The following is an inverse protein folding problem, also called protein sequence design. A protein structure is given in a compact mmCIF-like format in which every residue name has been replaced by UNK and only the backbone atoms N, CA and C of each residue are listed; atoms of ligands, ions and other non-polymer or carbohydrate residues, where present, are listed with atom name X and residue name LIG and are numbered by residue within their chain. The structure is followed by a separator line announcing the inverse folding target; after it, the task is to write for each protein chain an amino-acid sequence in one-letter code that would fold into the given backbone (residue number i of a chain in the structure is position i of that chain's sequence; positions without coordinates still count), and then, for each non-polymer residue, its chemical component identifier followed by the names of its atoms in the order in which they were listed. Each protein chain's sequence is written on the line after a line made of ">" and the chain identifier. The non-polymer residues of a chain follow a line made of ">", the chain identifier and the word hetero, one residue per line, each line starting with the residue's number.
data_IF_037875467653
#
_entry.id   IF_037875467653
#
_cell.length_a   1.000
_cell.length_b   1.000
_cell.length_c   1.000
_cell.angle_alpha   90.00
_cell.angle_beta   90.00
_cell.angle_gamma   90.00
#
_symmetry.space_group_name_H-M   'P 1'
#
loop_
_entity.id
_entity.type
_entity.pdbx_description
1 polymer ?
#
# COMPACT_ATOMS: atom_id res chain seq x y z
N UNK A 1 22.88 -14.36 -22.91
CA UNK A 1 21.86 -13.44 -23.82
C UNK A 1 20.55 -13.92 -23.09
N UNK A 2 20.06 -12.81 -23.56
CA UNK A 2 18.09 -13.18 -23.47
C UNK A 2 17.92 -13.93 -24.94
N UNK A 3 17.14 -15.04 -24.78
CA UNK A 3 16.08 -15.26 -25.94
C UNK A 3 16.38 -14.82 -27.17
N UNK A 4 16.20 -15.66 -28.52
CA UNK A 4 15.96 -14.63 -29.42
C UNK A 4 14.53 -14.28 -29.75
N UNK A 5 13.25 -14.81 -29.21
CA UNK A 5 12.00 -14.56 -29.01
C UNK A 5 11.54 -13.89 -27.66
N UNK A 6 12.78 -13.35 -27.15
CA UNK A 6 12.54 -12.80 -25.77
C UNK A 6 12.03 -11.04 -26.71
N UNK A 7 10.72 -10.61 -26.01
CA UNK A 7 10.75 -9.32 -26.29
C UNK A 7 11.73 -7.88 -26.13
N UNK A 8 11.85 -7.04 -27.12
CA UNK A 8 12.67 -6.28 -27.17
C UNK A 8 12.33 -4.76 -26.76
N UNK A 9 11.10 -4.53 -27.16
CA UNK A 9 10.19 -3.26 -26.44
C UNK A 9 9.54 -3.50 -25.53
N UNK A 10 9.77 -2.86 -24.44
CA UNK A 10 9.50 -3.06 -22.71
C UNK A 10 8.01 -1.27 -22.97
N UNK A 11 6.92 -2.09 -23.05
CA UNK A 11 5.85 -1.22 -22.84
C UNK A 11 5.42 -0.99 -21.52
N UNK A 12 5.55 -1.40 -20.45
CA UNK A 12 5.01 -1.04 -19.15
C UNK A 12 6.33 -1.15 -18.14
N UNK A 13 6.88 -0.80 -16.93
CA UNK A 13 7.51 -1.69 -16.16
C UNK A 13 7.04 -0.72 -14.29
N UNK A 14 6.23 -2.44 -14.21
CA UNK A 14 5.72 -2.37 -13.25
C UNK A 14 6.78 -2.35 -11.77
N UNK A 15 6.32 -1.60 -11.17
CA UNK A 15 7.94 -1.16 -10.24
C UNK A 15 7.28 -1.51 -8.55
N UNK A 16 7.75 -1.99 -7.61
CA UNK A 16 7.60 -2.04 -6.00
C UNK A 16 8.25 -0.59 -5.83
N UNK A 17 7.94 0.08 -4.28
CA UNK A 17 8.36 0.69 -3.49
C UNK A 17 8.89 0.45 -2.92
N UNK A 18 8.62 -0.31 -1.45
CA UNK A 18 9.98 -0.40 -0.16
C UNK A 18 10.93 -1.38 -0.46
N UNK A 19 12.27 -0.57 -0.96
CA UNK A 19 13.53 -1.42 -0.97
C UNK A 19 13.61 -1.94 -2.51
N UNK A 20 12.86 -1.11 -3.02
CA UNK A 20 13.49 -1.22 -4.74
C UNK A 20 13.58 0.31 -5.11
N UNK A 21 12.38 0.93 -5.09
CA UNK A 21 12.46 2.36 -5.59
C UNK A 21 12.99 3.34 -4.73
N UNK A 22 12.51 3.18 -3.27
CA UNK A 22 13.05 3.68 -2.47
C UNK A 22 13.93 2.44 -1.17
N UNK A 23 14.84 2.81 -0.79
CA UNK A 23 15.60 2.71 0.66
C UNK A 23 14.53 2.38 2.03
N UNK A 24 15.59 1.78 2.73
CA UNK A 24 15.27 1.79 4.38
C UNK A 24 14.49 3.04 4.73
N UNK A 25 15.61 4.17 4.55
CA UNK A 25 15.30 5.39 5.14
C UNK A 25 14.11 6.05 4.51
N UNK A 26 13.14 5.44 3.37
CA UNK A 26 11.89 5.67 3.54
C UNK A 26 11.89 7.25 1.95
N UNK A 27 13.40 7.71 1.70
CA UNK A 27 13.57 8.57 0.50
C UNK A 27 13.86 8.15 -0.94
N UNK A 28 12.89 8.55 -1.32
CA UNK A 28 12.86 8.19 -2.93
C UNK A 28 14.27 9.64 -3.47
N UNK A 29 15.04 8.97 -4.02
CA UNK A 29 16.26 9.63 -4.42
C UNK A 29 16.16 10.39 -6.13
N UNK A 30 17.33 11.27 -5.45
CA UNK A 30 16.74 11.68 -7.68
C UNK A 30 17.17 11.04 -8.63
N UNK A 31 18.49 10.19 -8.76
CA UNK A 31 18.91 9.20 -9.45
C UNK A 31 17.73 8.34 -10.16
N UNK A 32 16.91 7.74 -9.02
CA UNK A 32 15.35 6.89 -9.61
C UNK A 32 14.30 8.07 -9.96
N UNK A 33 14.09 9.05 -9.42
CA UNK A 33 13.19 10.30 -10.20
C UNK A 33 13.89 10.37 -11.79
N UNK A 34 15.15 10.44 -12.00
CA UNK A 34 15.63 10.60 -13.21
C UNK A 34 15.77 9.29 -13.89
N UNK A 35 15.61 8.14 -13.49
CA UNK A 35 15.52 6.96 -14.22
C UNK A 35 14.08 6.95 -14.68
N UNK A 36 12.98 7.05 -13.93
CA UNK A 36 11.60 6.96 -14.24
C UNK A 36 11.28 7.95 -15.08
N UNK A 37 11.69 8.75 -15.00
CA UNK A 37 11.62 9.93 -16.53
C UNK A 37 11.70 9.40 -17.50
N UNK A 38 13.10 9.30 -17.55
CA UNK A 38 13.78 8.43 -18.61
C UNK A 38 13.15 7.27 -19.31
N UNK A 39 12.59 6.41 -18.53
CA UNK A 39 11.68 5.28 -19.01
C UNK A 39 10.61 5.94 -19.72
N UNK A 40 10.06 6.96 -19.39
CA UNK A 40 8.90 7.54 -19.99
C UNK A 40 8.87 8.09 -20.81
N UNK A 41 10.27 9.28 -21.17
CA UNK A 41 10.32 9.97 -22.18
C UNK A 41 10.74 9.00 -23.35
N UNK A 42 11.28 7.55 -22.94
CA UNK A 42 10.84 6.71 -24.17
C UNK A 42 9.65 6.20 -24.63
N UNK A 43 8.52 6.56 -24.04
CA UNK A 43 7.61 6.22 -24.16
C UNK A 43 6.65 4.98 -23.77
N UNK A 44 7.22 4.01 -22.06
CA UNK A 44 6.76 3.30 -21.64
C UNK A 44 6.13 3.78 -20.21
N UNK A 45 5.29 3.26 -19.60
CA UNK A 45 4.73 3.80 -18.53
C UNK A 45 5.29 2.80 -17.59
N UNK A 46 5.97 3.94 -16.02
CA UNK A 46 6.05 3.33 -15.15
C UNK A 46 4.94 3.52 -13.67
N UNK A 47 4.62 2.14 -13.62
CA UNK A 47 3.17 1.80 -12.56
C UNK A 47 4.12 1.68 -11.25
N UNK A 48 3.58 2.13 -9.96
CA UNK A 48 3.71 1.66 -8.79
C UNK A 48 2.66 0.83 -8.32
N UNK A 49 3.44 -0.38 -7.84
CA UNK A 49 2.52 -1.78 -7.14
C UNK A 49 3.65 -1.71 -5.72
N UNK A 50 2.39 -1.69 -4.83
CA UNK A 50 2.98 -2.03 -3.35
C UNK A 50 2.20 -2.35 -2.47
N UNK A 51 2.50 -2.78 -1.46
CA UNK A 51 1.15 -3.27 -0.43
C UNK A 51 1.34 -1.71 0.50
N UNK A 52 1.59 -0.91 0.56
CA UNK A 52 1.16 0.44 1.03
C UNK A 52 -0.40 0.41 0.87
N UNK A 53 -0.49 1.79 1.32
CA UNK A 53 -2.04 2.13 1.71
C UNK A 53 -2.02 3.30 0.05
N UNK A 54 -3.13 3.68 -0.17
CA UNK A 54 -2.64 4.31 -1.20
C UNK A 54 -2.34 5.85 -0.59
N UNK A 55 -3.08 6.33 0.37
CA UNK A 55 -2.40 7.80 1.03
C UNK A 55 -0.82 7.73 0.83
N UNK A 56 -0.20 6.82 1.37
CA UNK A 56 1.06 6.57 1.88
C UNK A 56 2.08 6.33 0.81
N UNK A 57 1.43 5.73 -0.68
CA UNK A 57 2.04 5.77 -1.81
C UNK A 57 2.24 7.20 -2.48
N UNK A 58 0.59 7.42 -2.16
CA UNK A 58 0.63 8.58 -2.99
C UNK A 58 1.66 9.60 -3.43
N UNK A 59 2.21 10.28 -2.39
CA UNK A 59 3.08 11.07 -1.92
C UNK A 59 4.44 10.86 -2.84
N UNK A 60 4.77 9.54 -3.21
CA UNK A 60 6.05 8.98 -3.93
C UNK A 60 5.27 9.54 -5.74
N UNK A 61 4.25 8.83 -5.95
CA UNK A 61 4.05 8.68 -7.13
C UNK A 61 3.78 10.08 -8.14
N UNK A 62 2.89 11.12 -7.12
CA UNK A 62 3.74 12.72 -7.24
C UNK A 62 5.06 13.10 -7.40
N UNK A 63 5.80 12.77 -6.29
CA UNK A 63 7.14 13.30 -6.61
C UNK A 63 7.95 12.83 -8.04
N UNK A 64 8.09 10.90 -8.19
CA UNK A 64 8.18 10.72 -9.25
C UNK A 64 7.84 11.00 -10.43
N UNK A 65 6.18 12.18 -10.91
CA UNK A 65 5.39 12.02 -12.01
C UNK A 65 5.14 11.07 -12.55
N UNK A 66 4.33 10.16 -11.50
CA UNK A 66 3.84 8.89 -12.49
C UNK A 66 2.10 9.45 -11.72
N UNK A 67 1.52 9.58 -12.72
CA UNK A 67 0.66 9.33 -13.09
C UNK A 67 -0.49 8.44 -13.52
N UNK A 68 0.37 7.30 -13.97
CA UNK A 68 -0.52 6.08 -14.23
C UNK A 68 -1.11 5.54 -12.64
N UNK A 69 -2.27 4.93 -12.56
CA UNK A 69 -2.75 4.23 -11.61
C UNK A 69 -1.98 3.62 -10.49
N UNK A 70 -2.19 3.65 -9.12
CA UNK A 70 -1.25 2.82 -8.63
C UNK A 70 -1.86 1.64 -7.85
N UNK A 71 -1.51 0.75 -7.70
CA UNK A 71 -1.67 -0.32 -7.18
C UNK A 71 -1.05 -0.71 -6.22
N UNK A 72 -2.22 -0.22 -4.78
CA UNK A 72 -2.20 -0.67 -3.34
C UNK A 72 -2.74 -1.41 -2.97
N UNK A 73 -2.41 -1.68 -1.74
CA UNK A 73 -3.00 -3.18 -0.99
C UNK A 73 -2.54 -4.55 -1.44
N UNK A 74 -1.46 -4.76 -1.89
CA UNK A 74 -0.93 -6.20 -2.57
C UNK A 74 -2.04 -6.12 -3.74
N UNK A 75 -2.25 -5.24 -4.54
CA UNK A 75 -3.56 -5.57 -4.97
C UNK A 75 -5.11 -5.55 -5.03
N UNK A 76 -5.32 -5.33 -3.86
CA UNK A 76 -6.62 -5.44 -3.39
C UNK A 76 -7.35 -3.81 -3.74
N UNK A 77 -5.93 -2.87 -4.53
CA UNK A 77 -6.41 -1.84 -4.51
C UNK A 77 -6.03 -1.42 -6.09
N UNK A 78 -6.80 -0.59 -6.96
CA UNK A 78 -5.99 0.13 -7.96
C UNK A 78 -7.04 1.63 -7.96
N UNK A 79 -6.09 2.47 -7.53
CA UNK A 79 -6.21 3.88 -7.31
C UNK A 79 -5.90 5.25 -8.46
N UNK A 80 -6.47 6.18 -8.76
CA UNK A 80 -6.32 7.23 -9.67
C UNK A 80 -5.38 8.17 -8.87
N UNK A 81 -4.26 8.62 -9.45
CA UNK A 81 -3.27 9.50 -8.47
C UNK A 81 -4.21 10.89 -8.44
N UNK A 82 -4.92 11.19 -9.24
CA UNK A 82 -4.65 12.79 -9.43
C UNK A 82 -6.35 12.93 -8.12
N UNK A 83 -7.64 12.27 -8.77
CA UNK A 83 -8.67 12.19 -8.05
C UNK A 83 -8.81 11.22 -7.01
N UNK A 84 -8.40 10.38 -6.63
CA UNK A 84 -8.23 9.43 -5.64
C UNK A 84 -9.04 8.26 -5.69
N UNK A 85 -9.43 8.47 -6.76
CA UNK A 85 -10.98 7.14 -7.02
C UNK A 85 -9.95 5.73 -6.89
N UNK A 86 -10.84 4.81 -6.44
CA UNK A 86 -10.36 3.47 -6.33
C UNK A 86 -11.06 2.78 -7.53
N UNK A 87 -10.62 2.85 -8.91
CA UNK A 87 -10.76 1.63 -9.73
C UNK A 87 -10.86 0.69 -9.94
N UNK A 88 -10.54 -0.19 -8.79
CA UNK A 88 -11.02 -1.71 -8.17
C UNK A 88 -10.22 -1.44 -6.45
N UNK A 89 -11.49 -2.06 -6.51
CA UNK A 89 -11.54 -2.60 -4.83
C UNK A 89 -11.72 -3.81 -4.38
N UNK A 90 -10.74 -4.46 -3.84
CA UNK A 90 -11.37 -6.13 -3.39
C UNK A 90 -11.25 -6.27 -1.95
N UNK A 91 -12.30 -5.74 -1.04
CA UNK A 91 -11.91 -5.80 0.30
C UNK A 91 -12.56 -7.24 0.41
N UNK A 92 -11.79 -7.63 2.17
CA UNK A 92 -12.12 -8.81 2.61
C UNK A 92 -13.61 -8.63 3.02
N UNK A 93 -14.50 -9.77 2.83
CA UNK A 93 -15.48 -9.65 3.26
C UNK A 93 -15.90 -9.44 4.54
N UNK A 94 -16.61 -8.81 5.13
CA UNK A 94 -17.28 -8.31 6.56
C UNK A 94 -17.16 -9.57 7.09
N UNK A 95 -17.77 -10.81 7.15
CA UNK A 95 -18.47 -11.54 7.91
C UNK A 95 -16.78 -12.38 8.45
N UNK A 96 -16.15 -12.61 7.38
CA UNK A 96 -14.92 -13.38 7.29
C UNK A 96 -13.64 -12.50 8.35
N UNK A 97 -13.46 -11.11 8.09
CA UNK A 97 -13.32 -9.96 8.52
C UNK A 97 -13.13 -10.32 10.04
N UNK A 98 -14.39 -10.22 10.48
CA UNK A 98 -15.03 -10.24 11.83
C UNK A 98 -14.25 -11.63 12.88
N UNK A 99 -14.62 -13.19 11.64
CA UNK A 99 -13.93 -14.24 12.00
C UNK A 99 -11.91 -14.47 11.83
N UNK A 100 -11.92 -13.84 11.22
CA UNK A 100 -10.28 -13.55 11.44
C UNK A 100 -9.53 -12.58 12.84
N UNK A 101 -10.44 -11.38 12.67
CA UNK A 101 -10.22 -10.41 13.71
C UNK A 101 -10.27 -11.48 15.22
N UNK A 102 -11.70 -12.12 15.37
CA UNK A 102 -11.73 -13.07 16.34
C UNK A 102 -10.57 -14.01 16.86
N UNK A 103 -10.19 -14.85 15.84
CA UNK A 103 -9.52 -15.40 15.82
C UNK A 103 -7.80 -15.28 16.20
N UNK A 104 -7.15 -14.03 15.54
CA UNK A 104 -6.02 -13.04 15.57
C UNK A 104 -6.16 -13.14 17.30
N UNK A 105 -6.92 -12.31 17.75
CA UNK A 105 -7.26 -12.17 18.96
C UNK A 105 -7.01 -12.83 20.05
N UNK A 106 -8.00 -14.33 20.01
CA UNK A 106 -7.54 -15.17 20.65
C UNK A 106 -6.36 -15.86 20.64
N UNK A 107 -5.34 -15.79 19.63
CA UNK A 107 -4.16 -16.04 19.52
C UNK A 107 -3.17 -15.21 20.65
N UNK A 108 -4.15 -13.49 21.19
CA UNK A 108 -3.23 -13.15 21.60
C UNK A 108 -2.40 -11.83 20.84
N UNK A 109 -2.59 -11.74 19.32
CA UNK A 109 -2.08 -11.09 18.49
C UNK A 109 -2.92 -9.69 18.58
N UNK A 110 -2.30 -8.42 18.60
CA UNK A 110 -2.79 -7.32 17.79
C UNK A 110 -2.60 -7.30 16.32
N UNK A 111 -3.42 -6.16 16.25
CA UNK A 111 -3.87 -5.77 14.72
C UNK A 111 -4.35 -4.84 14.30
N UNK A 112 -3.85 -4.14 12.68
CA UNK A 112 -3.95 -3.26 12.09
C UNK A 112 -5.05 -3.40 11.48
N UNK A 113 -6.44 -2.78 11.33
CA UNK A 113 -7.16 -2.78 10.56
C UNK A 113 -7.38 -1.75 9.27
N UNK A 114 -7.46 -1.73 8.18
CA UNK A 114 -7.33 -0.62 7.20
C UNK A 114 -8.91 -0.75 6.65
N UNK A 115 -9.73 0.36 6.62
CA UNK A 115 -10.96 0.23 6.12
C UNK A 115 -11.23 1.74 5.43
N UNK A 116 -11.22 1.97 4.20
CA UNK A 116 -11.11 3.28 3.53
C UNK A 116 -10.32 3.96 3.41
N UNK A 117 -9.50 3.08 3.17
CA UNK A 117 -8.14 3.89 3.06
C UNK A 117 -7.65 4.62 4.30
N UNK A 118 -8.01 4.40 5.94
CA UNK A 118 -7.66 4.68 7.04
C UNK A 118 -7.54 3.37 7.54
N UNK A 119 -6.48 3.62 9.16
CA UNK A 119 -5.54 2.99 9.77
C UNK A 119 -6.41 2.61 10.96
N UNK A 120 -6.87 1.75 11.87
CA UNK A 120 -7.40 1.84 12.73
C UNK A 120 -6.92 0.16 13.63
N UNK A 121 -6.72 0.89 14.99
CA UNK A 121 -6.48 -0.41 16.04
C UNK A 121 -7.06 -0.41 16.71
N UNK A 122 -6.90 -1.05 18.02
CA UNK A 122 -7.74 -1.45 19.35
C UNK A 122 -7.10 -0.35 20.04
N UNK A 123 -6.17 -0.21 20.67
CA UNK A 123 -5.27 0.61 21.41
C UNK A 123 -3.96 1.09 20.29
N UNK A 124 -3.58 2.38 20.53
CA UNK A 124 -2.39 2.52 20.46
C UNK A 124 -1.20 2.20 20.88
N UNK A 125 -0.76 1.03 20.02
CA UNK A 125 0.93 0.95 20.54
C UNK A 125 2.11 1.06 20.01
N UNK A 126 3.36 1.30 20.40
CA UNK A 126 4.42 1.67 20.43
C UNK A 126 4.70 1.79 19.35
N UNK A 127 4.79 0.27 18.90
CA UNK A 127 4.81 -0.49 17.61
C UNK A 127 3.78 0.15 15.93
N UNK A 128 2.58 0.22 16.62
CA UNK A 128 1.61 1.07 15.58
C UNK A 128 1.86 2.62 15.60
N UNK A 129 2.36 3.31 16.68
CA UNK A 129 2.31 4.48 16.09
C UNK A 129 3.71 4.49 15.74
N UNK A 130 4.92 3.82 15.50
CA UNK A 130 6.25 3.99 14.68
C UNK A 130 6.00 3.38 13.59
N UNK A 131 5.16 2.52 12.95
CA UNK A 131 4.44 2.10 11.30
C UNK A 131 3.94 3.68 11.21
N UNK A 132 2.81 3.91 11.74
CA UNK A 132 2.21 4.87 11.19
C UNK A 132 2.86 6.34 11.05
N UNK A 133 4.22 6.67 11.85
CA UNK A 133 5.09 7.90 11.91
C UNK A 133 5.86 7.46 10.46
N UNK A 134 6.21 6.49 10.37
CA UNK A 134 7.51 5.93 9.21
C UNK A 134 6.41 5.68 7.71
N UNK A 135 5.23 5.27 7.81
CA UNK A 135 4.79 5.25 6.45
C UNK A 135 3.63 7.34 6.44
N UNK A 136 3.92 7.99 7.35
CA UNK A 136 3.49 9.08 7.96
C UNK A 136 1.53 8.84 7.47
N UNK A 137 1.39 8.39 7.74
CA UNK A 137 -0.24 7.89 8.16
C UNK A 137 -0.91 8.82 9.51
N UNK A 138 -1.79 8.69 9.38
CA UNK A 138 -2.79 9.06 10.44
C UNK A 138 -3.33 7.29 11.42
N UNK A 139 -3.32 7.15 12.43
CA UNK A 139 -3.92 5.90 12.99
C UNK A 139 -5.24 6.10 14.02
N UNK A 140 -5.82 5.50 13.96
CA UNK A 140 -7.47 5.76 15.00
C UNK A 140 -7.52 5.14 15.39
N UNK A 141 -7.63 4.67 17.08
CA UNK A 141 -7.54 3.91 18.15
C UNK A 141 -9.29 3.64 17.93
N UNK A 142 -10.21 2.53 18.36
CA UNK A 142 -11.60 2.41 18.14
C UNK A 142 -12.19 1.52 19.23
N UNK A 143 -10.91 1.33 20.06
CA UNK A 143 -11.67 0.37 21.41
C UNK A 143 -11.83 -1.30 20.85
N UNK A 144 -12.80 -1.75 21.54
CA UNK A 144 -13.14 -3.19 20.86
C UNK A 144 -13.34 -2.89 19.03
N UNK A 145 -12.34 -3.25 18.37
CA UNK A 145 -12.31 -3.31 17.05
C UNK A 145 -13.43 -4.33 16.11
N UNK A 146 -13.35 -5.44 16.87
CA UNK A 146 -14.65 -6.43 16.26
C UNK A 146 -16.09 -6.21 16.52
N UNK A 147 -16.27 -5.02 17.54
CA UNK A 147 -17.60 -4.66 17.65
C UNK A 147 -17.65 -3.50 16.72
N UNK A 148 -16.88 -2.54 16.54
CA UNK A 148 -16.38 -1.31 15.78
C UNK A 148 -16.34 -2.17 14.46
N UNK A 149 -15.63 -2.92 14.06
CA UNK A 149 -16.14 -3.09 12.83
C UNK A 149 -17.25 -3.34 11.85
N UNK A 150 -18.02 -2.48 11.24
CA UNK A 150 -19.10 -2.53 10.49
C UNK A 150 -19.15 -2.13 9.08
N UNK A 151 -17.72 -2.33 8.21
CA UNK A 151 -17.50 -2.16 7.23
C UNK A 151 -16.42 -3.22 6.87
N UNK A 152 -16.31 -3.36 5.31
CA UNK A 152 -15.42 -4.26 4.63
C UNK A 152 -13.96 -4.21 4.33
N UNK A 153 -12.98 -4.64 5.49
CA UNK A 153 -11.86 -3.80 5.34
C UNK A 153 -10.86 -4.16 4.15
N UNK A 154 -9.91 -3.73 3.96
CA UNK A 154 -9.07 -3.98 2.83
C UNK A 154 -7.96 -4.81 3.13
N UNK A 155 -8.01 -4.78 4.25
CA UNK A 155 -6.78 -5.25 4.76
C UNK A 155 -6.43 -5.87 6.21
N UNK A 156 -6.18 -6.72 6.88
CA UNK A 156 -5.79 -6.74 8.23
C UNK A 156 -4.02 -7.62 8.41
N UNK A 157 -3.55 -7.02 9.38
CA UNK A 157 -2.25 -7.07 9.58
C UNK A 157 -2.10 -7.66 11.05
N UNK A 158 -1.88 -8.82 11.69
CA UNK A 158 -1.37 -9.27 13.06
C UNK A 158 -0.01 -8.56 13.17
N UNK A 159 0.40 -8.20 14.27
CA UNK A 159 1.23 -7.39 14.87
C UNK A 159 1.61 -8.42 15.96
N UNK A 160 3.08 -8.24 16.02
CA UNK A 160 3.57 -9.14 17.36
C UNK A 160 5.01 -7.77 17.77
N UNK A 161 5.26 -8.44 19.16
CA UNK A 161 6.59 -7.66 19.20
C UNK A 161 7.91 -8.09 18.84
#
# INVERSE_FOLDING_TARGET
>A
MLPADFPRRVDAFACDLDRTLIAEDGVLRPRTIAAIQAVRERGSHVLLVTGRMFRSALPYAVTAGIEEPLVCYQGAVVADPTSGEFLRHEPIPLELAREAIEAIQNEGFRLNCYVDDDLYVAEISEDARAYADFQHIPITPVGDLLEWLERPPTKLVAVDE
#
